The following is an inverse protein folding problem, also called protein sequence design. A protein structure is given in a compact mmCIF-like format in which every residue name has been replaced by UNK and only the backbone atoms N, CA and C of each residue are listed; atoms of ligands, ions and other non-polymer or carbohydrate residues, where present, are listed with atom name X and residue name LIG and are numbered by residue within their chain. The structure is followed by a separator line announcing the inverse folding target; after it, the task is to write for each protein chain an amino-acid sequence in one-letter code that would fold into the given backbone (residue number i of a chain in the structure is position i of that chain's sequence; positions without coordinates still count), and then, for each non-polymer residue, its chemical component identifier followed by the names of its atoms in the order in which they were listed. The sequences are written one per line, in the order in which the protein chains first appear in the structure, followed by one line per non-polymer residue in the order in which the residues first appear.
data_IF_937386115046
#
_entry.id   IF_937386115046
#
_cell.length_a   1.000
_cell.length_b   1.000
_cell.length_c   1.000
_cell.angle_alpha   90.00
_cell.angle_beta   90.00
_cell.angle_gamma   90.00
#
_symmetry.space_group_name_H-M   'P 1'
#
loop_
_entity.id
_entity.type
_entity.pdbx_description
1 polymer ?
#
# COMPACT_ATOMS: atom_id res chain seq x y z
N UNK A 1 -21.80 38.92 -28.53
CA UNK A 1 -20.35 38.54 -27.55
C UNK A 1 -20.67 37.46 -26.13
N UNK A 2 -20.90 36.30 -26.37
CA UNK A 2 -21.38 35.02 -25.65
C UNK A 2 -19.91 34.70 -24.84
N UNK A 3 -20.43 35.48 -23.35
CA UNK A 3 -19.67 35.57 -22.20
C UNK A 3 -19.96 33.73 -21.87
N UNK A 4 -19.06 33.12 -22.59
CA UNK A 4 -19.22 31.24 -21.77
C UNK A 4 -19.22 31.44 -20.37
N UNK A 5 -19.69 31.75 -19.30
CA UNK A 5 -19.60 31.57 -17.67
C UNK A 5 -18.79 29.98 -17.31
N UNK A 6 -17.51 30.18 -17.37
CA UNK A 6 -17.25 28.85 -17.42
C UNK A 6 -17.46 28.49 -15.77
N UNK A 7 -18.21 27.51 -15.73
CA UNK A 7 -18.88 27.23 -14.32
C UNK A 7 -18.01 26.27 -13.71
N UNK A 8 -17.94 27.49 -12.44
CA UNK A 8 -16.72 26.77 -11.63
C UNK A 8 -17.08 25.45 -10.77
N UNK A 9 -18.21 25.33 -10.91
CA UNK A 9 -18.51 23.64 -10.28
C UNK A 9 -18.61 22.33 -11.22
N UNK A 10 -17.06 22.10 -11.34
CA UNK A 10 -16.70 21.00 -11.89
C UNK A 10 -15.05 20.76 -12.00
N UNK A 11 -14.39 20.85 -10.54
CA UNK A 11 -13.33 19.91 -10.47
C UNK A 11 -14.37 18.46 -10.48
N UNK A 12 -14.10 17.70 -11.49
CA UNK A 12 -14.44 16.76 -11.53
C UNK A 12 -13.31 15.77 -10.71
N UNK A 13 -13.52 15.76 -9.06
CA UNK A 13 -12.87 14.64 -8.06
C UNK A 13 -12.56 13.17 -8.97
N UNK A 14 -11.28 13.06 -9.89
CA UNK A 14 -10.82 12.26 -10.20
C UNK A 14 -10.42 11.41 -9.11
N UNK A 15 -11.61 10.61 -8.47
CA UNK A 15 -11.70 9.64 -7.35
C UNK A 15 -10.62 8.30 -7.65
N UNK A 16 -10.35 8.09 -8.57
CA UNK A 16 -9.80 7.01 -9.06
C UNK A 16 -8.16 6.95 -9.35
N UNK A 17 -8.11 8.39 -9.96
CA UNK A 17 -6.54 8.65 -9.63
C UNK A 17 -6.42 8.94 -7.77
N UNK A 18 -7.10 9.50 -7.12
CA UNK A 18 -6.72 9.49 -6.29
C UNK A 18 -6.50 8.23 -5.26
N UNK A 19 -7.43 7.17 -5.68
CA UNK A 19 -7.47 5.76 -4.94
C UNK A 19 -6.32 4.94 -5.53
N UNK A 20 -5.59 5.18 -6.91
CA UNK A 20 -4.09 4.88 -7.19
C UNK A 20 -3.07 5.46 -6.66
N UNK A 21 -3.31 7.22 -6.07
CA UNK A 21 -2.48 7.72 -5.37
C UNK A 21 -2.44 6.80 -3.89
N UNK A 22 -3.53 6.47 -3.16
CA UNK A 22 -3.52 6.25 -1.93
C UNK A 22 -3.26 4.98 -1.85
N UNK A 23 -2.94 3.44 -2.76
CA UNK A 23 -2.78 2.92 -2.91
C UNK A 23 -1.17 2.54 -2.69
N UNK A 24 -0.38 3.66 -3.45
CA UNK A 24 1.31 3.67 -3.15
C UNK A 24 1.66 4.14 -1.86
N UNK A 25 0.59 5.60 -1.72
CA UNK A 25 0.69 5.98 0.04
C UNK A 25 0.89 5.02 0.77
N UNK A 26 -0.23 4.05 0.83
CA UNK A 26 -0.23 2.65 1.80
C UNK A 26 1.55 2.32 1.70
N UNK A 27 1.72 1.50 0.84
CA UNK A 27 2.42 0.69 0.55
C UNK A 27 4.41 1.86 1.34
N UNK A 28 4.07 2.98 0.69
CA UNK A 28 5.62 4.08 1.93
C UNK A 28 5.05 4.04 3.14
N UNK A 29 3.95 3.79 3.45
CA UNK A 29 3.62 4.48 5.04
C UNK A 29 3.83 2.72 5.79
N UNK A 30 3.66 1.66 5.08
CA UNK A 30 3.96 0.61 5.69
C UNK A 30 5.71 0.11 5.97
N UNK A 31 6.45 0.93 4.80
CA UNK A 31 7.46 0.66 4.85
C UNK A 31 7.45 1.83 6.15
N UNK A 32 8.13 3.03 6.05
CA UNK A 32 8.28 3.68 7.19
C UNK A 32 8.21 3.31 8.37
N UNK A 33 6.62 2.71 8.82
CA UNK A 33 6.35 1.52 9.71
C UNK A 33 7.25 0.99 10.35
N UNK A 34 7.57 -0.18 9.33
CA UNK A 34 8.37 -0.79 9.70
C UNK A 34 10.18 -0.94 10.22
N UNK A 35 10.59 0.08 9.21
CA UNK A 35 11.55 1.21 9.22
C UNK A 35 11.65 1.51 10.84
N UNK A 36 10.79 2.44 11.07
CA UNK A 36 11.15 3.10 12.50
C UNK A 36 10.86 2.44 13.31
N UNK A 37 10.24 1.34 13.50
CA UNK A 37 9.89 -0.09 14.39
C UNK A 37 10.88 -1.08 14.51
N UNK A 38 11.77 -1.27 13.21
CA UNK A 38 13.33 -1.78 13.79
C UNK A 38 14.23 -0.87 14.34
N UNK A 39 14.14 0.14 13.61
CA UNK A 39 15.06 1.33 14.48
C UNK A 39 14.91 1.09 15.91
N UNK A 40 14.09 1.66 16.45
CA UNK A 40 13.37 1.53 18.04
C UNK A 40 13.44 -0.17 18.95
N UNK A 41 13.22 -0.84 18.50
CA UNK A 41 13.74 -2.26 18.70
C UNK A 41 14.95 -2.40 18.71
N UNK A 42 15.57 -1.83 17.64
CA UNK A 42 17.26 -2.39 18.00
C UNK A 42 17.78 -1.49 19.25
N UNK A 43 16.95 -0.43 19.53
CA UNK A 43 17.84 -0.11 20.83
C UNK A 43 17.34 -0.81 22.13
N UNK A 44 16.50 -1.18 22.08
CA UNK A 44 15.73 -1.77 23.38
C UNK A 44 15.83 -3.61 23.77
N UNK A 45 16.29 -3.84 23.87
CA UNK A 45 16.28 -5.47 24.10
C UNK A 45 15.47 -5.77 25.38
N UNK A 46 14.02 -5.82 24.91
CA UNK A 46 13.19 -6.17 25.83
C UNK A 46 11.93 -7.08 24.89
N UNK A 47 11.77 -8.41 26.27
CA UNK A 47 11.13 -9.25 25.95
C UNK A 47 9.64 -8.46 25.38
N UNK A 48 9.02 -7.49 25.76
CA UNK A 48 7.64 -7.08 25.80
C UNK A 48 7.47 -6.89 24.09
N UNK A 49 8.67 -6.54 23.40
CA UNK A 49 8.78 -6.41 22.07
C UNK A 49 8.23 -7.60 20.90
N UNK A 50 8.02 -8.80 21.45
CA UNK A 50 7.65 -9.85 20.71
C UNK A 50 6.18 -9.63 20.76
N UNK A 51 5.51 -9.06 21.04
CA UNK A 51 4.07 -8.70 21.26
C UNK A 51 4.22 -7.38 20.16
N UNK A 52 4.76 -6.85 20.43
CA UNK A 52 4.85 -5.12 19.07
C UNK A 52 5.10 -5.93 18.14
N UNK A 53 5.91 -6.66 17.53
CA UNK A 53 6.20 -7.65 16.71
C UNK A 53 5.15 -7.89 15.79
N UNK A 54 4.41 -8.69 16.15
CA UNK A 54 2.92 -9.52 15.91
C UNK A 54 2.29 -8.25 15.49
N UNK A 55 1.86 -7.13 16.27
CA UNK A 55 0.84 -6.32 16.06
C UNK A 55 1.36 -5.24 15.10
N UNK A 56 2.31 -4.85 14.81
CA UNK A 56 3.29 -3.97 13.75
C UNK A 56 3.63 -4.35 12.57
N UNK A 57 3.75 -6.13 12.68
CA UNK A 57 3.48 -7.03 11.53
C UNK A 57 2.11 -6.89 10.84
N UNK A 58 1.07 -7.30 11.65
CA UNK A 58 -0.52 -7.08 11.53
C UNK A 58 -0.82 -6.01 10.73
N UNK A 59 -0.69 -4.81 11.38
CA UNK A 59 -0.60 -3.85 10.91
C UNK A 59 -0.15 -3.78 9.01
N UNK A 60 1.50 -3.84 9.34
CA UNK A 60 1.82 -3.53 7.43
C UNK A 60 1.19 -4.65 6.83
N UNK A 61 0.75 -5.86 7.52
CA UNK A 61 -0.16 -6.94 6.23
C UNK A 61 -1.16 -6.37 6.07
N UNK A 62 -2.39 -6.15 6.79
CA UNK A 62 -3.51 -5.34 7.07
C UNK A 62 -3.54 -3.97 5.60
N UNK A 63 -2.29 -3.15 5.75
CA UNK A 63 -2.13 -1.83 5.07
C UNK A 63 -1.87 -1.98 3.53
N UNK A 64 -0.98 -3.19 3.38
CA UNK A 64 -0.34 -3.72 1.78
C UNK A 64 -1.57 -4.62 1.30
N UNK A 65 -2.54 -5.09 2.08
CA UNK A 65 -3.72 -5.87 1.44
C UNK A 65 -4.91 -4.55 1.47
N UNK A 66 -5.22 -3.48 2.16
CA UNK A 66 -5.94 -2.31 1.81
C UNK A 66 -5.45 -1.75 0.51
N UNK A 67 -3.81 -1.25 0.28
CA UNK A 67 -3.02 -0.68 -0.64
C UNK A 67 -3.52 -1.10 -2.03
N UNK A 68 -3.34 -3.03 -1.82
CA UNK A 68 -3.64 -4.11 -3.26
C UNK A 68 -5.68 -3.59 -3.54
N UNK A 69 -6.19 -3.83 -2.56
CA UNK A 69 -7.63 -3.52 -2.81
C UNK A 69 -7.70 -2.12 -3.61
N UNK A 70 -7.49 -1.22 -2.54
CA UNK A 70 -7.38 0.64 -3.76
C UNK A 70 -6.69 0.22 -4.93
N UNK A 71 -5.33 -0.45 -5.51
CA UNK A 71 -4.81 -0.57 -6.58
C UNK A 71 -5.85 -1.30 -7.49
N UNK A 72 -6.59 -2.70 -7.13
CA UNK A 72 -7.46 -3.33 -8.08
C UNK A 72 -8.69 -2.35 -8.00
N UNK A 73 -9.29 -1.51 -7.25
CA UNK A 73 -10.75 -1.00 -7.63
C UNK A 73 -9.94 0.38 -9.06
N UNK A 74 -9.07 1.07 -8.48
CA UNK A 74 -8.78 1.87 -9.24
C UNK A 74 -8.50 1.68 -10.46
N UNK A 75 -7.44 0.15 -10.74
CA UNK A 75 -7.27 -0.25 -12.17
C UNK A 75 -8.37 -0.77 -12.61
N UNK A 76 -9.51 -1.27 -11.99
CA UNK A 76 -10.67 -1.41 -12.83
C UNK A 76 -11.71 -0.19 -13.32
N UNK A 77 -11.41 0.86 -12.60
CA UNK A 77 -12.19 1.89 -12.60
C UNK A 77 -11.64 2.58 -13.68
N UNK A 78 -10.42 2.18 -14.03
CA UNK A 78 -9.37 2.79 -14.88
C UNK A 78 -9.70 2.77 -16.72
N UNK A 79 -9.79 1.26 -16.01
CA UNK A 79 -10.17 0.52 -17.80
C UNK A 79 -11.52 0.50 -18.09
N UNK A 80 -12.23 0.68 -16.93
CA UNK A 80 -13.83 1.26 -16.99
C UNK A 80 -14.14 2.69 -17.86
N UNK A 81 -13.07 3.67 -17.75
CA UNK A 81 -12.94 4.79 -18.23
C UNK A 81 -11.80 5.18 -19.49
N UNK A 82 -11.62 3.67 -19.46
CA UNK A 82 -10.28 3.90 -20.95
C UNK A 82 -9.39 5.09 -20.65
N UNK A 83 -9.11 5.08 -19.07
CA UNK A 83 -7.97 6.35 -18.71
C UNK A 83 -6.54 5.86 -18.76
N UNK A 84 -5.67 5.55 -19.06
CA UNK A 84 -4.36 4.96 -19.49
C UNK A 84 -3.41 5.46 -18.12
N UNK A 85 -3.42 6.55 -18.10
CA UNK A 85 -2.97 7.41 -16.88
C UNK A 85 -3.28 6.61 -15.59
N UNK A 86 -4.22 7.11 -15.55
CA UNK A 86 -4.90 6.38 -13.82
C UNK A 86 -3.99 4.71 -13.86
N UNK A 87 -4.78 3.94 -14.81
CA UNK A 87 -4.02 2.43 -15.34
C UNK A 87 -3.06 2.40 -14.57
N UNK A 88 -1.75 3.21 -15.23
CA UNK A 88 -0.41 2.48 -15.22
C UNK A 88 -0.18 3.27 -13.71
N UNK A 89 -0.61 3.97 -12.92
CA UNK A 89 -0.84 4.69 -11.71
C UNK A 89 -0.59 3.67 -10.93
N UNK A 90 -2.10 2.73 -11.05
CA UNK A 90 -2.54 1.55 -10.45
C UNK A 90 -1.96 0.51 -10.56
N UNK A 91 -1.82 0.42 -11.05
CA UNK A 91 -0.80 -1.00 -12.06
C UNK A 91 0.78 -0.83 -11.29
N UNK A 92 0.93 0.20 -10.85
CA UNK A 92 2.67 0.59 -9.98
C UNK A 92 2.47 0.27 -8.48
N UNK A 93 1.20 0.98 -8.10
CA UNK A 93 0.54 0.48 -6.28
C UNK A 93 0.78 -1.15 -6.63
N UNK A 94 -0.25 -1.42 -7.81
CA UNK A 94 -0.63 -3.04 -7.47
C UNK A 94 1.10 -3.84 -7.15
N UNK A 95 1.73 -3.41 -8.40
CA UNK A 95 2.87 -4.39 -8.09
C UNK A 95 4.16 -3.89 -6.64
N UNK A 96 4.27 -2.81 -6.26
CA UNK A 96 4.53 -2.46 -5.19
C UNK A 96 3.82 -3.30 -4.07
N UNK A 97 2.73 -3.07 -3.78
CA UNK A 97 2.03 -3.71 -2.55
C UNK A 97 1.95 -4.86 -2.87
N UNK A 98 1.73 -5.92 -4.00
CA UNK A 98 1.81 -7.29 -4.28
C UNK A 98 3.56 -8.09 -4.27
N UNK A 99 4.09 -7.27 -4.83
CA UNK A 99 5.40 -7.55 -4.28
C UNK A 99 6.05 -7.74 -2.99
N UNK A 100 5.97 -6.83 -1.98
CA UNK A 100 5.75 -6.86 -0.69
C UNK A 100 4.89 -7.81 -0.29
N UNK A 101 3.72 -8.32 -0.38
CA UNK A 101 3.07 -9.36 -0.15
C UNK A 101 3.69 -10.90 -0.38
N UNK A 102 4.03 -10.92 -1.74
CA UNK A 102 4.75 -11.69 -2.12
C UNK A 102 6.19 -12.20 -1.44
N UNK A 103 6.67 -11.05 -1.20
CA UNK A 103 8.17 -11.03 -0.27
C UNK A 103 7.85 -11.70 1.38
N UNK A 104 7.02 -11.08 1.63
CA UNK A 104 5.97 -11.67 3.38
C UNK A 104 5.76 -12.96 3.09
N UNK A 105 4.95 -13.22 2.38
CA UNK A 105 4.51 -14.82 2.49
C UNK A 105 5.60 -15.90 1.51
N UNK A 106 7.01 -15.21 0.88
CA UNK A 106 7.98 -16.16 0.57
C UNK A 106 8.86 -16.43 2.20
N UNK A 107 9.07 -15.03 2.85
CA UNK A 107 9.33 -15.11 4.37
C UNK A 107 8.85 -16.01 4.82
N UNK A 108 7.86 -16.02 5.69
CA UNK A 108 6.61 -16.90 6.36
C UNK A 108 6.72 -18.48 5.64
N UNK A 109 6.78 -18.99 4.66
CA UNK A 109 6.40 -19.43 3.99
C UNK A 109 7.79 -20.98 3.73
N UNK A 110 8.86 -20.18 3.50
CA UNK A 110 9.95 -20.89 3.20
C UNK A 110 11.23 -20.55 4.12
N UNK A 111 11.36 -19.55 3.96
CA UNK A 111 12.89 -18.90 5.24
C UNK A 111 12.43 -19.44 6.47
N UNK A 112 11.31 -19.13 7.38
CA UNK A 112 11.11 -19.01 8.76
C UNK A 112 11.10 -20.81 9.23
N UNK A 113 10.27 -21.33 8.37
CA UNK A 113 10.43 -22.78 8.65
C UNK A 113 11.80 -23.60 8.12
N UNK A 114 12.60 -23.31 7.61
CA UNK A 114 13.91 -23.50 7.24
C UNK A 114 14.61 -23.15 8.48
N UNK A 115 14.64 -22.22 9.14
CA UNK A 115 15.60 -22.11 10.44
C UNK A 115 15.58 -22.97 11.45
N UNK A 116 16.47 -23.28 12.23
CA UNK A 116 16.21 -23.81 13.55
C UNK A 116 15.41 -23.36 14.26
N UNK A 117 14.08 -24.16 15.09
CA UNK A 117 13.63 -23.78 16.12
C UNK A 117 14.55 -23.78 17.42
N UNK A 118 14.93 -22.50 17.43
CA UNK A 118 16.05 -22.35 18.85
C UNK A 118 14.68 -21.94 19.82
#
# INVERSE_FOLDING_TARGET
MNVTLKDPAAAKIDWPRHLARLSIIAAVACCLIQVAYAQLSAKEKSPEWSSADRVVSAVGIAMLLSGTTLGLTALAAAIRRSNYDTGVIAVIGLFINGGLLALIAWWVLIVRPSLPLE
#
